data_IF_377831481001
#
_entry.id   IF_377831481001
#
_cell.length_a   1.000
_cell.length_b   1.000
_cell.length_c   1.000
_cell.angle_alpha   90.00
_cell.angle_beta   90.00
_cell.angle_gamma   90.00
#
_symmetry.space_group_name_H-M   'P 1'
#
loop_
_entity.id
_entity.type
_entity.pdbx_description
1 polymer ?
#
# COMPACT_ATOMS: atom_id res chain seq x y z
N UNK A 1 -19.95 -13.28 -0.46
CA UNK A 1 -18.71 -11.90 -0.65
C UNK A 1 -17.98 -11.98 0.89
N UNK A 2 -16.84 -10.99 0.85
CA UNK A 2 -16.10 -11.28 2.36
C UNK A 2 -17.11 -10.29 3.28
N UNK A 3 -16.82 -10.88 4.40
CA UNK A 3 -17.56 -10.31 5.52
C UNK A 3 -16.76 -9.18 6.38
N UNK A 4 -15.38 -9.18 6.03
CA UNK A 4 -14.71 -8.20 6.64
C UNK A 4 -13.63 -8.34 5.91
N UNK A 5 -12.74 -6.77 5.94
CA UNK A 5 -11.37 -6.35 5.42
C UNK A 5 -10.43 -6.37 6.14
N UNK A 6 -9.13 -6.86 5.89
CA UNK A 6 -8.04 -6.29 6.34
C UNK A 6 -6.72 -5.49 5.44
N UNK A 7 -6.06 -4.83 5.93
CA UNK A 7 -4.66 -4.38 5.39
C UNK A 7 -3.52 -4.17 6.10
N UNK A 8 -2.48 -5.00 5.27
CA UNK A 8 -1.47 -5.44 5.61
C UNK A 8 -0.11 -4.91 5.33
N UNK A 9 0.22 -3.52 5.49
CA UNK A 9 1.38 -2.66 5.23
C UNK A 9 2.79 -3.18 6.13
N UNK A 10 3.60 -3.46 5.09
CA UNK A 10 5.00 -3.77 5.83
C UNK A 10 5.58 -2.86 6.74
N UNK A 11 5.84 -1.53 6.07
CA UNK A 11 6.45 -0.66 7.24
C UNK A 11 5.68 0.74 6.75
N UNK A 12 6.64 1.77 7.66
CA UNK A 12 5.85 2.69 8.04
C UNK A 12 5.49 3.79 7.28
N UNK A 13 6.20 4.06 6.41
CA UNK A 13 5.65 4.76 5.15
C UNK A 13 4.68 4.02 4.41
N UNK A 14 4.53 2.57 4.08
CA UNK A 14 3.44 2.10 3.58
C UNK A 14 1.98 1.77 4.24
N UNK A 15 2.65 2.24 5.87
CA UNK A 15 1.44 2.15 6.48
C UNK A 15 0.60 3.89 6.03
N UNK A 16 1.94 4.79 6.19
CA UNK A 16 1.12 6.02 5.91
C UNK A 16 0.28 6.17 4.71
N UNK A 17 0.79 5.59 3.73
CA UNK A 17 -0.14 6.08 2.37
C UNK A 17 -1.44 5.20 2.59
N UNK A 18 -1.18 3.46 3.02
CA UNK A 18 -2.26 3.13 3.62
C UNK A 18 -3.81 3.52 4.43
N UNK A 19 -2.88 4.39 5.24
CA UNK A 19 -3.75 5.27 5.73
C UNK A 19 -4.79 5.97 4.80
N UNK A 20 -3.77 7.03 4.33
CA UNK A 20 -4.36 7.88 3.34
C UNK A 20 -5.52 7.36 2.59
N UNK A 21 -5.02 6.68 1.82
CA UNK A 21 -5.82 5.16 0.63
C UNK A 21 -7.65 5.50 1.56
N UNK A 22 -7.72 4.67 3.10
CA UNK A 22 -8.08 4.41 3.37
C UNK A 22 -9.04 5.56 4.69
N UNK A 23 -8.80 7.01 3.69
CA UNK A 23 -9.29 7.97 4.86
C UNK A 23 -9.31 7.93 6.19
N UNK A 24 -8.38 7.29 7.11
CA UNK A 24 -8.10 7.11 8.38
C UNK A 24 -9.23 6.25 8.98
N UNK A 25 -9.65 5.20 8.17
CA UNK A 25 -10.54 3.73 8.94
C UNK A 25 -8.88 2.81 9.61
N UNK A 26 -8.16 3.47 10.31
CA UNK A 26 -6.88 2.88 10.76
C UNK A 26 -7.59 1.54 11.56
N UNK A 27 -8.45 1.15 11.89
CA UNK A 27 -8.79 -0.09 12.84
C UNK A 27 -8.58 -0.82 11.28
N UNK A 28 -8.78 -0.61 9.90
CA UNK A 28 -8.88 -1.99 9.04
C UNK A 28 -6.70 -2.30 8.72
N UNK A 29 -5.86 -1.52 9.43
CA UNK A 29 -4.91 -1.45 9.22
C UNK A 29 -4.04 -2.88 10.07
N UNK A 30 -3.28 -3.36 10.14
CA UNK A 30 -2.11 -4.09 10.96
C UNK A 30 -1.00 -3.65 10.27
N UNK A 31 0.15 -3.41 10.94
CA UNK A 31 1.42 -2.98 10.33
C UNK A 31 1.99 -4.28 10.39
N UNK A 32 2.92 -4.46 9.80
CA UNK A 32 3.67 -6.10 9.89
C UNK A 32 5.26 -5.74 9.24
N UNK A 33 5.93 -5.58 9.86
CA UNK A 33 7.23 -5.06 9.56
C UNK A 33 8.17 -6.37 8.63
N UNK A 34 8.08 -6.03 7.89
CA UNK A 34 9.22 -6.68 6.80
C UNK A 34 8.24 -8.05 5.78
N UNK A 35 8.51 -7.78 4.43
CA UNK A 35 7.66 -8.69 3.50
C UNK A 35 7.55 -10.57 4.35
N UNK A 36 8.72 -10.82 4.76
CA UNK A 36 8.45 -12.30 5.29
C UNK A 36 7.29 -12.56 6.33
N UNK A 37 6.92 -11.44 6.91
CA UNK A 37 6.24 -11.71 8.46
C UNK A 37 5.18 -11.60 7.86
N UNK A 38 4.67 -10.29 6.59
CA UNK A 38 3.52 -10.27 5.22
C UNK A 38 3.00 -11.31 4.90
N UNK A 39 3.97 -12.32 4.89
CA UNK A 39 3.58 -13.94 3.90
C UNK A 39 3.20 -14.28 4.96
N UNK A 40 3.30 -14.63 6.45
CA UNK A 40 3.45 -14.89 7.30
C UNK A 40 1.84 -14.95 7.88
N UNK A 41 1.50 -13.03 7.89
CA UNK A 41 0.28 -13.02 8.39
C UNK A 41 -0.78 -13.25 7.37
N UNK A 42 -0.70 -13.13 5.96
CA UNK A 42 -1.75 -13.56 4.84
C UNK A 42 -2.01 -14.96 4.90
N UNK A 43 -0.97 -15.81 5.29
CA UNK A 43 -1.23 -17.06 5.49
C UNK A 43 -1.76 -17.26 6.80
N UNK A 44 -1.89 -16.78 7.81
CA UNK A 44 -2.63 -16.75 9.00
C UNK A 44 -3.56 -16.13 8.92
N UNK A 45 -4.27 -15.26 7.79
CA UNK A 45 -5.72 -14.93 7.65
C UNK A 45 -6.00 -15.74 6.87
N UNK A 46 -5.52 -16.46 6.25
CA UNK A 46 -6.13 -17.57 4.68
C UNK A 46 -6.63 -19.08 5.71
N UNK A 47 -6.01 -19.11 6.88
CA UNK A 47 -5.64 -20.28 8.08
C UNK A 47 -7.34 -20.20 8.73
N UNK A 48 -7.32 -18.82 8.89
CA UNK A 48 -8.27 -18.65 9.61
C UNK A 48 -9.79 -17.62 9.58
N UNK A 49 -9.93 -17.23 8.39
CA UNK A 49 -10.71 -17.03 7.72
C UNK A 49 -11.26 -17.22 6.31
N UNK A 50 -10.44 -18.28 5.28
CA UNK A 50 -10.54 -18.08 4.83
C UNK A 50 -10.86 -17.09 3.57
N UNK A 51 -12.18 -17.45 2.49
CA UNK A 51 -12.55 -16.36 1.85
C UNK A 51 -13.55 -15.15 2.57
N UNK A 52 -13.91 -15.57 3.82
CA UNK A 52 -14.61 -14.67 4.48
C UNK A 52 -14.12 -13.52 4.93
N UNK A 53 -12.71 -13.52 4.50
CA UNK A 53 -12.03 -12.26 4.84
C UNK A 53 -11.04 -12.12 3.80
N UNK A 54 -11.56 -10.48 3.27
CA UNK A 54 -10.78 -9.90 2.19
C UNK A 54 -9.03 -9.52 2.36
N UNK A 55 -8.28 -10.07 2.15
CA UNK A 55 -6.57 -9.62 2.92
C UNK A 55 -6.10 -8.54 1.76
N UNK A 56 -5.74 -7.47 1.83
CA UNK A 56 -4.82 -6.86 1.11
C UNK A 56 -4.10 -6.07 1.44
N UNK A 57 -2.53 -7.18 0.96
CA UNK A 57 -1.08 -6.73 1.68
C UNK A 57 -0.40 -5.30 0.76
N UNK A 58 0.47 -4.84 1.31
CA UNK A 58 1.47 -3.47 0.39
C UNK A 58 2.46 -4.00 1.03
N UNK A 59 3.58 -4.06 -0.50
CA UNK A 59 4.68 -4.03 0.25
C UNK A 59 5.75 -3.56 -0.69
N UNK A 60 7.62 -3.14 -0.60
CA UNK A 60 8.31 -2.85 -1.80
C UNK A 60 8.76 -3.74 -2.86
N UNK A 61 9.33 -3.73 -3.92
CA UNK A 61 9.48 -4.47 -5.00
C UNK A 61 10.86 -4.77 -4.38
N UNK A 62 11.64 -5.28 -3.40
CA UNK A 62 12.94 -5.69 -2.75
C UNK A 62 12.94 -7.04 -3.94
N UNK A 63 14.41 -7.11 -4.69
CA UNK A 63 14.82 -8.10 -5.14
C UNK A 63 14.67 -9.92 -4.97
N UNK A 64 14.07 -10.05 -3.46
CA UNK A 64 14.03 -11.14 -3.17
C UNK A 64 12.45 -11.24 -2.49
N UNK A 65 11.65 -10.60 -3.21
CA UNK A 65 10.35 -10.43 -2.90
C UNK A 65 9.56 -11.77 -3.17
N UNK A 66 9.75 -12.35 -4.50
CA UNK A 66 9.21 -13.61 -4.33
C UNK A 66 10.03 -15.03 -4.39
N UNK A 67 10.86 -14.50 -3.92
CA UNK A 67 11.66 -15.72 -3.14
C UNK A 67 11.77 -16.40 -1.95
N UNK A 68 10.39 -15.35 -1.12
CA UNK A 68 9.84 -15.88 -0.20
C UNK A 68 8.88 -16.74 -0.67
N UNK A 69 8.95 -18.17 -0.05
CA UNK A 69 7.83 -19.10 -0.62
C UNK A 69 6.26 -18.42 -0.26
N UNK A 70 6.07 -18.14 0.95
CA UNK A 70 4.44 -17.91 0.86
C UNK A 70 4.02 -16.80 0.23
N UNK A 71 4.83 -15.78 -0.19
CA UNK A 71 4.25 -14.85 -1.82
C UNK A 71 4.78 -15.04 -3.14
N UNK A 72 5.41 -16.35 -3.17
CA UNK A 72 4.85 -16.90 -4.60
C UNK A 72 3.82 -17.20 -4.90
N UNK A 73 2.56 -17.67 -4.37
CA UNK A 73 1.10 -17.71 -5.11
C UNK A 73 0.38 -16.47 -5.57
N UNK A 74 0.88 -15.25 -5.44
CA UNK A 74 0.57 -14.18 -5.32
C UNK A 74 1.34 -13.82 -6.74
N UNK A 75 0.71 -14.48 -8.29
CA UNK A 75 1.30 -14.47 -9.50
C UNK A 75 -0.10 -13.93 -10.71
N UNK A 76 -0.88 -13.79 -9.90
CA UNK A 76 -1.75 -13.20 -11.39
C UNK A 76 -2.20 -11.85 -11.18
N UNK A 77 -1.60 -11.41 -12.08
CA UNK A 77 -1.56 -9.28 -12.27
C UNK A 77 -3.02 -9.35 -11.86
N UNK A 78 -3.77 -8.43 -11.56
CA UNK A 78 -5.08 -7.71 -11.65
C UNK A 78 -5.18 -6.51 -12.03
N UNK A 79 -4.40 -5.47 -11.21
CA UNK A 79 -4.14 -4.37 -11.91
C UNK A 79 -2.46 -4.11 -12.17
N UNK A 80 -1.83 -2.78 -12.82
CA UNK A 80 -0.91 -2.71 -13.18
C UNK A 80 -0.53 -1.18 -13.46
N UNK A 81 0.06 -0.13 -12.77
CA UNK A 81 0.21 0.72 -13.81
C UNK A 81 2.37 1.06 -14.59
N UNK A 82 2.28 1.16 -15.35
CA UNK A 82 3.29 1.56 -15.75
C UNK A 82 4.13 3.04 -16.34
N UNK A 83 3.35 4.13 -16.06
CA UNK A 83 3.46 4.98 -16.16
C UNK A 83 4.54 5.82 -15.59
N UNK A 84 5.64 6.87 -16.25
CA UNK A 84 6.31 7.38 -15.38
C UNK A 84 5.81 8.15 -14.08
N UNK A 85 6.33 7.68 -13.05
CA UNK A 85 5.60 8.03 -11.72
C UNK A 85 5.09 7.41 -11.12
N UNK A 86 4.27 6.49 -12.00
CA UNK A 86 3.12 5.32 -11.88
C UNK A 86 3.32 3.76 -11.36
N UNK A 87 4.60 3.33 -10.88
CA UNK A 87 4.72 1.82 -11.08
C UNK A 87 4.57 1.32 -9.82
N UNK A 88 3.30 0.31 -9.96
CA UNK A 88 2.90 -0.44 -9.12
C UNK A 88 2.43 -1.89 -9.76
N UNK A 89 2.57 -2.91 -8.98
CA UNK A 89 1.70 -3.94 -9.53
C UNK A 89 0.79 -4.30 -8.39
N UNK A 90 -0.73 -4.88 -9.10
CA UNK A 90 -1.65 -5.66 -8.11
C UNK A 90 -1.60 -6.82 -8.48
N UNK A 91 -1.03 -7.84 -7.49
CA UNK A 91 -1.17 -9.33 -7.58
C UNK A 91 -2.56 -10.27 -6.58
N UNK A 92 -3.21 -11.04 -7.22
CA UNK A 92 -4.24 -12.18 -6.40
C UNK A 92 -3.28 -12.84 -6.02
N UNK A 93 -3.71 -13.80 -5.14
CA UNK A 93 -3.28 -14.82 -4.96
C UNK A 93 -4.14 -15.83 -5.74
N UNK A 94 -3.26 -17.37 -6.49
CA UNK A 94 -3.49 -18.39 -7.31
C UNK A 94 -5.38 -18.78 -7.30
N UNK A 95 -4.98 -19.17 -5.92
CA UNK A 95 -5.50 -20.42 -4.84
C UNK A 95 -6.95 -19.42 -4.12
N UNK A 96 -7.01 -18.15 -3.60
CA UNK A 96 -7.00 -17.34 -2.71
C UNK A 96 -7.74 -15.73 -3.07
N UNK A 97 -8.91 -16.01 -4.11
CA UNK A 97 -9.55 -15.05 -4.54
C UNK A 97 -9.80 -13.35 -3.67
N UNK A 98 -9.83 -13.98 -1.98
CA UNK A 98 -9.73 -12.77 -1.03
C UNK A 98 -8.44 -11.83 -0.89
N UNK A 99 -7.27 -12.65 -1.14
CA UNK A 99 -6.01 -12.17 -1.04
C UNK A 99 -5.29 -11.55 -2.43
N UNK A 100 -4.71 -10.17 -2.23
CA UNK A 100 -3.82 -9.25 -2.71
C UNK A 100 -2.70 -8.77 -2.32
N UNK A 101 -1.60 -8.37 -2.99
CA UNK A 101 -0.54 -8.11 -2.61
C UNK A 101 -0.33 -6.99 -3.88
N UNK A 102 -0.36 -5.86 -3.59
CA UNK A 102 0.45 -4.28 -4.07
C UNK A 102 1.62 -4.46 -3.83
N UNK A 103 2.87 -4.44 -5.30
CA UNK A 103 3.93 -3.86 -4.59
C UNK A 103 4.15 -2.70 -5.40
N UNK A 104 4.72 -1.92 -4.75
CA UNK A 104 5.84 -0.65 -5.19
C UNK A 104 6.93 -0.97 -5.81
N UNK A 105 7.33 -0.03 -6.58
CA UNK A 105 8.22 -0.09 -7.43
C UNK A 105 8.31 1.54 -8.15
N UNK A 106 9.77 2.17 -7.58
CA UNK A 106 10.57 2.58 -6.06
C UNK A 106 9.64 1.89 -5.48
N UNK A 107 10.49 1.73 -4.18
CA UNK A 107 9.69 1.43 -2.79
C UNK A 107 9.18 2.54 -2.96
N UNK A 108 8.30 2.47 -1.62
CA UNK A 108 6.93 3.40 -1.35
C UNK A 108 7.43 5.23 -1.17
N UNK A 109 8.57 4.97 -0.45
CA UNK A 109 8.85 6.36 -0.05
C UNK A 109 9.23 7.01 -1.78
N UNK A 110 9.94 6.60 -2.20
CA UNK A 110 10.43 6.95 -3.85
C UNK A 110 8.93 6.47 -4.49
N UNK A 111 8.25 6.06 -4.29
CA UNK A 111 7.22 5.78 -5.23
C UNK A 111 6.00 7.20 -4.98
N UNK A 112 5.90 7.83 -3.45
CA UNK A 112 5.34 8.78 -3.01
C UNK A 112 6.10 10.14 -3.50
N UNK A 113 7.54 10.44 -3.53
CA UNK A 113 8.49 10.82 -4.02
C UNK A 113 8.11 11.44 -5.40
N UNK A 114 7.96 10.39 -6.54
CA UNK A 114 7.46 10.64 -7.90
C UNK A 114 5.82 11.39 -7.94
N UNK A 115 5.04 10.56 -7.11
CA UNK A 115 3.93 10.47 -7.33
C UNK A 115 3.92 12.09 -6.76
N UNK A 116 4.35 13.01 -5.96
CA UNK A 116 4.41 14.32 -5.67
C UNK A 116 4.86 15.39 -6.49
N UNK A 117 5.92 14.73 -7.17
CA UNK A 117 6.49 15.34 -8.28
C UNK A 117 6.02 15.43 -9.19
N UNK A 118 4.87 14.67 -10.12
CA UNK A 118 4.15 14.10 -11.05
C UNK A 118 2.93 15.02 -10.81
N UNK A 119 2.24 15.28 -9.42
CA UNK A 119 1.59 16.11 -9.26
C UNK A 119 1.79 17.52 -9.19
N UNK A 120 2.81 18.03 -9.67
CA UNK A 120 3.58 19.57 -9.15
C UNK A 120 3.33 20.23 -7.99
N UNK A 121 3.66 19.01 -6.84
CA UNK A 121 3.62 19.12 -5.43
C UNK A 121 5.09 19.22 -4.96
N UNK A 122 5.57 20.33 -3.54
CA UNK A 122 7.08 20.00 -3.19
C UNK A 122 6.90 19.60 -2.35
N UNK A 123 7.57 18.66 -1.97
CA UNK A 123 7.67 18.20 -0.56
C UNK A 123 8.25 19.45 0.43
N UNK A 124 8.35 20.48 0.39
CA UNK A 124 8.93 21.92 1.11
C UNK A 124 7.87 22.80 1.76
N UNK A 125 6.88 22.41 1.09
CA UNK A 125 5.85 22.85 1.79
C UNK A 125 5.10 22.42 2.68
N UNK A 126 5.57 21.17 2.76
CA UNK A 126 5.10 19.95 4.33
C UNK A 126 6.48 20.12 4.96
N UNK A 127 7.46 20.76 4.68
CA UNK A 127 8.56 20.48 6.11
C UNK A 127 9.54 19.44 5.40
N UNK A 128 9.84 18.90 4.36
CA UNK A 128 10.43 17.75 4.53
C UNK A 128 11.35 18.29 3.29
N UNK A 129 12.02 17.36 3.01
CA UNK A 129 13.54 17.60 2.58
C UNK A 129 13.40 17.68 0.25
N UNK A 130 13.75 18.49 -0.32
CA UNK A 130 13.10 18.70 -1.71
C UNK A 130 13.90 17.50 -2.15
N UNK A 131 14.97 17.33 -1.80
CA UNK A 131 15.73 16.29 -3.02
C UNK A 131 15.60 14.68 -2.68
N UNK A 132 15.50 13.86 -3.24
CA UNK A 132 14.82 12.45 -3.28
C UNK A 132 16.29 11.66 -1.98
N UNK A 133 17.74 11.87 -2.42
CA UNK A 133 18.24 11.07 -1.29
C UNK A 133 18.28 11.77 0.32
N UNK A 134 17.63 13.07 0.50
CA UNK A 134 17.28 13.40 1.61
C UNK A 134 16.04 13.13 2.16
N UNK A 135 15.07 13.14 0.93
CA UNK A 135 13.60 12.42 1.42
C UNK A 135 13.88 11.18 1.97
N UNK A 136 14.38 10.15 1.19
CA UNK A 136 14.30 9.28 1.36
C UNK A 136 15.03 8.87 3.13
N UNK A 137 15.81 9.28 2.76
CA UNK A 137 17.11 9.29 4.34
C UNK A 137 15.79 9.51 5.44
N UNK A 138 15.23 10.53 5.27
CA UNK A 138 14.35 11.24 6.31
C UNK A 138 13.65 9.97 6.75
N UNK A 139 12.54 9.56 5.30
CA UNK A 139 11.49 8.45 5.76
C UNK A 139 11.96 7.35 6.11
N UNK A 140 12.97 6.95 6.20
CA UNK A 140 13.56 5.58 6.99
C UNK A 140 13.85 5.95 8.47
N UNK A 141 14.29 7.11 9.05
CA UNK A 141 14.25 7.14 10.08
C UNK A 141 13.00 7.71 11.60
N UNK A 142 11.99 7.44 11.01
CA UNK A 142 10.94 7.84 11.40
C UNK A 142 9.80 7.25 11.50
N UNK A 143 8.51 7.12 12.25
CA UNK A 143 7.45 6.59 12.20
C UNK A 143 6.37 7.47 11.19
N UNK A 144 6.60 6.98 9.81
CA UNK A 144 6.01 8.28 8.94
C UNK A 144 4.60 8.74 9.40
N UNK A 145 4.05 7.23 9.48
CA UNK A 145 2.35 7.61 9.90
C UNK A 145 1.93 8.13 11.07
N UNK A 146 2.86 8.43 11.57
CA UNK A 146 2.69 9.24 13.10
C UNK A 146 3.09 11.07 12.70
N UNK A 147 3.86 11.22 11.52
CA UNK A 147 4.41 12.58 11.01
C UNK A 147 3.51 13.36 10.64
N UNK A 148 3.33 14.51 11.39
CA UNK A 148 2.42 15.60 10.53
C UNK A 148 2.79 16.10 9.08
N UNK A 149 4.89 16.12 8.67
CA UNK A 149 4.73 16.28 7.44
C UNK A 149 4.38 15.46 6.15
N UNK A 150 4.98 14.24 6.96
CA UNK A 150 4.20 13.08 5.87
C UNK A 150 2.58 13.05 5.49
N UNK A 151 2.37 12.99 6.39
CA UNK A 151 1.10 12.82 7.01
C UNK A 151 -0.10 13.87 5.63
N UNK A 152 0.65 15.61 5.97
CA UNK A 152 -0.01 16.13 5.62
C UNK A 152 0.73 16.31 3.64
N UNK A 153 2.16 16.11 3.47
CA UNK A 153 2.07 15.41 1.93
C UNK A 153 1.20 14.79 1.64
N UNK A 154 0.63 13.27 1.65
CA UNK A 154 0.18 12.11 1.21
C UNK A 154 -1.27 12.89 0.98
N UNK A 155 -2.19 13.84 2.58
CA UNK A 155 -3.17 14.21 1.81
C UNK A 155 -3.27 15.35 0.48
N UNK A 156 -2.33 16.22 0.84
CA UNK A 156 -2.06 17.09 -0.51
C UNK A 156 -2.17 15.99 -1.61
N UNK A 157 -1.31 15.17 -1.95
CA UNK A 157 -1.31 13.67 -2.46
C UNK A 157 -2.66 13.45 -3.38
N UNK A 158 -3.65 12.92 -2.15
CA UNK A 158 -4.55 12.68 -2.29
C UNK A 158 -5.45 13.53 -3.20
N UNK A 159 -5.43 14.59 -2.76
CA UNK A 159 -6.13 15.79 -2.95
C UNK A 159 -5.99 16.20 -4.44
N UNK A 160 -4.73 16.27 -5.06
CA UNK A 160 -3.97 16.20 -6.59
C UNK A 160 -4.62 14.94 -7.18
N UNK A 161 -4.77 14.28 -6.80
CA UNK A 161 -4.71 12.62 -6.97
C UNK A 161 -4.58 12.01 -8.19
N UNK A 162 -2.82 12.67 -8.18
CA UNK A 162 -1.79 11.86 -9.67
C UNK A 162 -2.29 10.61 -10.03
N UNK A 163 -2.72 9.94 -11.55
CA UNK A 163 -2.50 9.15 -12.25
C UNK A 163 -2.84 7.72 -10.87
N UNK A 164 -1.60 7.92 -10.79
CA UNK A 164 -1.17 6.14 -10.27
C UNK A 164 -1.46 6.36 -8.46
N UNK A 165 -1.98 7.62 -7.80
CA UNK A 165 -2.42 7.35 -6.38
C UNK A 165 -4.25 7.10 -6.72
N UNK A 166 -4.78 7.67 -7.81
CA UNK A 166 -6.12 7.59 -8.33
C UNK A 166 -6.35 6.38 -8.58
N UNK A 167 -5.47 5.05 -9.67
CA UNK A 167 -5.67 4.04 -10.10
C UNK A 167 -5.34 3.11 -8.60
N UNK A 168 -4.56 3.33 -7.83
CA UNK A 168 -4.69 2.70 -6.55
C UNK A 168 -5.27 2.86 -5.31
N UNK A 169 -5.93 3.89 -6.03
CA UNK A 169 -7.21 3.91 -4.20
C UNK A 169 -8.50 3.99 -4.94
N UNK A 170 -9.01 3.80 -6.17
CA UNK A 170 -9.60 3.22 -6.98
C UNK A 170 -9.97 1.85 -6.66
N UNK A 171 -8.83 1.14 -6.85
CA UNK A 171 -8.62 -0.58 -6.39
C UNK A 171 -9.21 -0.66 -5.15
N UNK A 172 -8.44 0.02 -3.85
CA UNK A 172 -8.66 -0.02 -2.47
C UNK A 172 -10.22 0.07 -2.02
N UNK A 173 -10.64 1.17 -2.87
CA UNK A 173 -12.22 1.78 -2.66
C UNK A 173 -13.28 0.54 -3.32
N UNK A 174 -13.04 -0.20 -4.19
CA UNK A 174 -13.58 -1.29 -4.99
C UNK A 174 -13.52 -2.01 -4.21
N UNK A 175 -12.50 -3.01 -3.13
CA UNK A 175 -12.25 -3.70 -2.71
C UNK A 175 -12.94 -3.72 -1.45
N UNK A 176 -13.32 -2.35 -0.68
CA UNK A 176 -13.58 -1.76 0.29
C UNK A 176 -15.24 -1.95 0.29
N UNK A 177 -15.28 -1.62 -0.71
CA UNK A 177 -17.32 -1.61 -1.25
C UNK A 177 -17.35 -3.34 -1.43
N UNK A 178 -16.59 -4.11 -2.14
CA UNK A 178 -17.05 -5.88 -1.87
C UNK A 178 -17.51 -5.85 -0.14
N UNK A 179 -16.28 -5.87 0.69
CA UNK A 179 -16.68 -6.40 1.96
C UNK A 179 -17.67 -5.52 2.84
N UNK A 180 -18.15 -4.19 2.19
CA UNK A 180 -19.45 -3.52 3.01
C UNK A 180 -20.63 -4.08 2.40
N UNK A 181 -20.66 -4.33 1.44
CA UNK A 181 -22.31 -5.08 0.71
C UNK A 181 -22.51 -6.29 1.64
N UNK A 182 -21.84 -7.01 2.09
CA UNK A 182 -22.38 -8.45 3.61
C UNK A 182 -22.88 -8.07 5.03
N UNK A 183 -23.33 -6.67 5.45
CA UNK A 183 -23.93 -6.20 6.63
C UNK A 183 -24.82 -5.45 5.96
N UNK A 184 -26.04 -5.70 5.95
CA UNK A 184 -27.24 -4.62 5.18
C UNK A 184 -28.42 -5.63 5.74
#
# INVERSE_FOLDING_TARGET
MPDSILFLPECHVDTALMRTLLYDRQKLITHIKGAPKVGDALHQQAERYGTSRLVIAMVDNDKHLFSIPKLQPFDQVVLQCEEPGCLFVVYRHRDLASQYLIVLDPACDGWIYGNVQAAGLSPTTHRLPELLPDFLGFTKRIQAEEQPEIVGLLKALRSSSPPAYGLLAAFVAERLGEAGQAGW
#
